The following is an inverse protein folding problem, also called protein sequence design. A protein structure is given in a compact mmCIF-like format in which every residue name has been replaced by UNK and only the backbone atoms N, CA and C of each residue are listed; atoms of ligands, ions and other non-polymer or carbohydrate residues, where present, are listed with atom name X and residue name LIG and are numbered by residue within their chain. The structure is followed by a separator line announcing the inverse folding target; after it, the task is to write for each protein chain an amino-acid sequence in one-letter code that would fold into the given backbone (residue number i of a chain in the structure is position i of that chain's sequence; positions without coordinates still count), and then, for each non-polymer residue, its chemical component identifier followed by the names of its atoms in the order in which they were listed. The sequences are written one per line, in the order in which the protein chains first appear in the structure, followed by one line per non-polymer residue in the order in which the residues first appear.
data_IF_973132941740
#
_entry.id   IF_973132941740
#
_cell.length_a   1.000
_cell.length_b   1.000
_cell.length_c   1.000
_cell.angle_alpha   90.00
_cell.angle_beta   90.00
_cell.angle_gamma   90.00
#
_symmetry.space_group_name_H-M   'P 1'
#
loop_
_entity.id
_entity.type
_entity.pdbx_description
1 polymer ?
#
# COMPACT_ATOMS: atom_id res chain seq x y z
N UNK A 1 11.63 -3.59 7.67
CA UNK A 1 11.91 -4.27 8.55
C UNK A 1 12.49 -3.01 10.20
N UNK A 2 12.73 -3.44 11.28
CA UNK A 2 13.08 -2.24 11.94
C UNK A 2 13.82 -2.72 13.24
N UNK A 3 14.89 -2.34 13.56
CA UNK A 3 15.63 -2.63 14.97
C UNK A 3 16.64 -1.80 15.24
N UNK A 4 17.95 -1.69 16.07
CA UNK A 4 18.67 -1.46 16.96
C UNK A 4 20.37 -1.30 15.59
N UNK A 5 20.73 -0.19 15.64
CA UNK A 5 21.83 -0.66 14.67
C UNK A 5 22.72 -1.27 15.54
N UNK A 6 23.51 -2.26 15.38
CA UNK A 6 24.70 -3.16 16.36
C UNK A 6 25.81 -2.44 15.47
N UNK A 7 26.01 -2.16 14.35
CA UNK A 7 27.88 -1.85 14.63
C UNK A 7 27.68 -1.54 12.52
N UNK A 8 28.36 -0.08 12.66
CA UNK A 8 28.31 0.79 11.59
C UNK A 8 29.98 0.93 10.46
N UNK A 9 29.33 0.54 9.31
CA UNK A 9 30.90 0.89 8.35
C UNK A 9 31.47 1.83 8.05
N UNK A 10 32.63 1.85 8.19
CA UNK A 10 33.32 2.97 7.91
C UNK A 10 33.08 4.06 7.26
N UNK A 11 32.53 4.26 6.00
CA UNK A 11 32.24 4.97 5.76
C UNK A 11 30.21 5.45 5.54
N UNK A 12 30.27 4.90 7.07
CA UNK A 12 28.61 5.12 7.28
C UNK A 12 28.55 6.47 8.13
N UNK A 13 28.10 7.36 7.84
CA UNK A 13 27.85 8.24 8.29
C UNK A 13 26.22 9.05 9.13
N UNK A 14 25.41 8.95 9.07
CA UNK A 14 24.26 8.98 9.13
C UNK A 14 23.65 8.14 10.35
N UNK A 15 24.47 6.89 11.04
CA UNK A 15 24.00 6.49 11.91
C UNK A 15 25.31 5.81 12.82
N UNK A 16 24.63 5.55 14.17
CA UNK A 16 25.92 4.82 14.89
C UNK A 16 25.21 3.57 15.49
N UNK A 17 25.80 2.60 16.27
CA UNK A 17 25.55 1.74 16.83
C UNK A 17 24.18 2.01 18.59
N UNK A 18 23.15 1.76 18.48
CA UNK A 18 22.24 2.15 19.62
C UNK A 18 20.94 2.53 18.91
N UNK A 19 21.42 2.92 17.45
CA UNK A 19 20.45 3.97 17.26
C UNK A 19 18.76 3.15 16.75
N UNK A 20 17.51 3.28 16.73
CA UNK A 20 17.01 2.41 17.06
C UNK A 20 16.20 3.16 14.78
N UNK A 21 16.43 2.00 14.18
CA UNK A 21 15.73 2.30 12.62
C UNK A 21 14.81 1.37 12.13
N UNK A 22 14.14 2.23 11.18
CA UNK A 22 13.62 0.86 10.56
C UNK A 22 13.53 1.24 8.59
N UNK A 23 13.20 0.72 7.63
CA UNK A 23 13.18 0.64 6.22
C UNK A 23 13.33 -0.86 5.79
N UNK A 24 14.37 -1.16 4.95
CA UNK A 24 14.12 -2.19 3.97
C UNK A 24 15.78 -2.60 3.59
N UNK A 25 15.48 -3.64 3.80
CA UNK A 25 16.81 -4.86 2.88
C UNK A 25 16.59 -5.48 1.63
N UNK A 26 17.77 -5.48 0.93
CA UNK A 26 17.67 -5.96 -0.48
C UNK A 26 18.04 -7.71 -0.13
N UNK A 27 18.49 -7.79 1.07
CA UNK A 27 19.06 -8.97 1.35
C UNK A 27 17.67 -9.46 2.61
N UNK A 28 17.96 -11.13 2.78
CA UNK A 28 16.69 -11.08 3.63
C UNK A 28 16.66 -10.99 4.97
N UNK A 29 15.40 -10.69 5.63
CA UNK A 29 15.37 -9.80 6.77
C UNK A 29 14.97 -11.15 8.27
N UNK A 30 14.49 -12.00 7.39
CA UNK A 30 14.13 -12.91 8.50
C UNK A 30 15.09 -13.66 9.55
N UNK A 31 15.48 -12.88 10.56
CA UNK A 31 16.70 -13.00 11.16
C UNK A 31 17.39 -12.21 12.21
N UNK A 32 18.10 -12.74 13.07
CA UNK A 32 18.52 -11.88 14.46
C UNK A 32 19.53 -10.43 13.84
N UNK A 33 20.40 -10.90 13.03
CA UNK A 33 20.92 -9.43 12.26
C UNK A 33 20.77 -9.63 10.96
N UNK A 34 20.52 -7.98 9.67
CA UNK A 34 20.86 -8.02 8.89
C UNK A 34 22.12 -6.82 8.26
N UNK A 35 22.37 -6.93 6.90
CA UNK A 35 23.36 -6.16 6.40
C UNK A 35 22.62 -5.54 5.66
N UNK A 36 22.07 -3.89 5.30
CA UNK A 36 21.75 -3.39 4.46
C UNK A 36 22.50 -1.47 4.59
N UNK A 37 22.14 -1.08 3.26
CA UNK A 37 23.03 0.15 2.90
C UNK A 37 22.30 1.11 3.83
N UNK A 38 23.01 2.53 4.73
CA UNK A 38 22.91 3.31 5.39
C UNK A 38 21.45 4.01 4.73
N UNK A 39 21.44 4.12 3.36
CA UNK A 39 20.42 4.76 2.67
C UNK A 39 19.16 4.19 2.73
N UNK A 40 19.27 3.19 2.90
CA UNK A 40 18.18 2.11 3.13
C UNK A 40 16.86 2.16 4.23
N UNK A 41 17.48 3.37 5.20
CA UNK A 41 17.39 3.43 6.25
C UNK A 41 16.32 4.64 6.92
N UNK A 42 15.54 4.99 7.79
CA UNK A 42 15.74 6.16 8.36
C UNK A 42 15.41 6.28 9.91
N UNK A 43 15.31 7.04 10.91
CA UNK A 43 15.65 6.90 12.26
C UNK A 43 13.39 6.15 12.75
N UNK A 44 13.85 5.73 13.26
CA UNK A 44 12.38 5.12 13.69
C UNK A 44 11.16 6.41 14.81
N UNK A 45 10.25 6.24 13.90
CA UNK A 45 9.72 7.33 14.36
C UNK A 45 8.96 6.43 16.71
N UNK A 46 9.37 7.52 17.06
CA UNK A 46 9.74 7.11 18.51
C UNK A 46 8.25 6.90 19.33
N UNK A 47 7.21 7.07 18.17
CA UNK A 47 5.63 7.02 18.62
C UNK A 47 4.86 5.15 18.29
N UNK A 48 5.84 4.59 17.39
CA UNK A 48 5.76 3.28 16.81
C UNK A 48 6.43 2.47 18.05
N UNK A 49 6.06 1.43 18.18
CA UNK A 49 6.87 0.08 18.53
C UNK A 49 8.16 -0.69 17.20
N UNK A 50 8.62 -1.52 17.17
CA UNK A 50 9.64 -2.02 16.49
C UNK A 50 8.71 -2.78 15.64
N UNK A 51 7.88 -3.62 16.26
CA UNK A 51 6.72 -4.58 15.18
C UNK A 51 6.16 -3.33 13.84
N UNK A 52 5.22 -2.35 14.59
CA UNK A 52 5.09 -1.63 13.81
C UNK A 52 5.36 -0.94 12.85
N UNK A 53 6.86 -0.53 13.18
CA UNK A 53 7.75 0.39 11.82
C UNK A 53 8.36 -0.74 11.29
N UNK A 54 8.62 -2.00 11.62
CA UNK A 54 8.85 -2.77 10.74
C UNK A 54 7.71 -3.32 9.52
N UNK A 55 7.08 -3.00 9.99
CA UNK A 55 5.59 -3.05 8.87
C UNK A 55 5.50 -1.80 7.73
N UNK A 56 6.14 -0.67 7.90
CA UNK A 56 5.75 0.28 7.06
C UNK A 56 6.49 0.12 5.60
N UNK A 57 7.61 0.19 5.89
CA UNK A 57 8.43 0.31 4.41
C UNK A 57 7.58 -0.12 3.47
N UNK A 58 7.78 -1.41 3.18
CA UNK A 58 7.70 -1.87 1.76
C UNK A 58 5.74 -1.10 1.38
N UNK A 59 5.17 -1.64 1.87
CA UNK A 59 3.37 -1.39 2.13
C UNK A 59 2.83 0.23 1.67
N UNK A 60 3.80 0.78 2.91
CA UNK A 60 3.85 2.22 2.67
C UNK A 60 4.59 3.05 1.64
N UNK A 61 5.65 2.87 1.15
CA UNK A 61 5.97 3.32 0.09
C UNK A 61 4.95 3.00 -1.38
N UNK A 62 4.60 1.82 -1.36
CA UNK A 62 4.04 1.65 -2.23
C UNK A 62 2.46 2.75 -2.29
N UNK A 63 1.59 2.21 -1.18
CA UNK A 63 0.33 3.32 -1.07
C UNK A 63 0.76 4.67 -1.31
N UNK A 64 2.22 5.46 -0.55
CA UNK A 64 2.12 6.83 -0.96
C UNK A 64 2.46 6.99 -2.41
N UNK A 65 3.21 6.29 -3.21
CA UNK A 65 3.92 6.62 -4.73
C UNK A 65 2.07 5.93 -5.13
N UNK A 66 1.63 4.97 -5.22
CA UNK A 66 0.49 5.15 -5.78
C UNK A 66 -0.70 6.44 -5.56
N UNK A 67 -0.41 7.05 -4.53
CA UNK A 67 -1.68 7.29 -4.28
C UNK A 67 -1.09 8.98 -4.65
N UNK A 68 -0.01 9.68 -4.41
CA UNK A 68 0.69 10.72 -4.17
C UNK A 68 1.20 11.10 -6.10
N UNK A 69 1.89 9.91 -6.62
CA UNK A 69 2.60 10.29 -7.63
C UNK A 69 2.12 9.80 -9.07
N UNK A 70 1.01 8.86 -8.63
CA UNK A 70 0.38 8.01 -9.39
C UNK A 70 -0.93 8.94 -9.85
N UNK A 71 -1.84 8.56 -8.68
CA UNK A 71 -2.92 9.14 -8.55
C UNK A 71 -3.03 11.22 -8.41
N UNK A 72 -1.56 11.60 -8.43
CA UNK A 72 -2.21 13.21 -8.06
C UNK A 72 -3.38 13.46 -7.34
N UNK A 73 -3.29 12.25 -5.90
CA UNK A 73 -4.72 12.87 -5.06
C UNK A 73 -4.52 14.06 -4.19
N UNK A 74 -5.16 15.02 -4.81
CA UNK A 74 -6.09 16.26 -4.02
C UNK A 74 -7.55 16.43 -3.78
N UNK A 75 -6.88 16.89 -2.25
CA UNK A 75 -8.13 17.61 -1.27
C UNK A 75 -9.42 17.74 -2.27
N UNK A 76 -10.31 16.65 -1.46
CA UNK A 76 -11.70 16.35 -2.08
C UNK A 76 -11.84 16.00 -3.12
N UNK A 77 -11.21 15.02 -3.83
CA UNK A 77 -11.09 14.44 -4.81
C UNK A 77 -11.74 12.83 -3.76
N UNK A 78 -12.92 11.92 -4.99
CA UNK A 78 -13.09 10.76 -4.84
C UNK A 78 -11.89 9.81 -4.96
N UNK A 79 -11.36 8.89 -4.27
CA UNK A 79 -10.25 7.96 -4.03
C UNK A 79 -10.93 6.61 -3.54
N UNK A 80 -11.18 5.86 -4.71
CA UNK A 80 -11.72 4.49 -3.98
C UNK A 80 -10.03 3.24 -4.31
N UNK A 81 -10.40 2.80 -2.75
CA UNK A 81 -9.04 1.66 -2.43
C UNK A 81 -9.88 0.20 -2.54
N UNK A 82 -9.53 -0.21 -3.25
CA UNK A 82 -9.73 -1.85 -3.49
C UNK A 82 -8.96 -2.82 -2.93
N UNK A 83 -9.18 -3.93 -2.16
CA UNK A 83 -8.50 -4.26 -1.05
C UNK A 83 -8.06 -3.36 0.24
N UNK A 84 -9.12 -2.88 0.27
CA UNK A 84 -9.03 -1.57 1.38
C UNK A 84 -8.22 -2.14 2.74
N UNK A 85 -8.45 -3.73 2.96
CA UNK A 85 -8.30 -3.90 4.23
C UNK A 85 -6.91 -5.10 4.33
N UNK A 86 -5.95 -4.74 2.94
CA UNK A 86 -4.57 -5.52 3.28
C UNK A 86 -3.47 -4.63 3.70
N UNK A 87 -2.29 -5.64 3.32
CA UNK A 87 -1.39 -5.41 3.69
C UNK A 87 -1.17 -3.53 2.81
N UNK A 88 -1.44 -3.35 1.61
CA UNK A 88 -1.09 -2.13 1.36
C UNK A 88 -2.61 -0.85 1.56
N UNK A 89 -3.75 -1.76 1.58
CA UNK A 89 -5.11 -1.04 1.18
C UNK A 89 -4.75 -0.36 2.71
N UNK A 90 -4.65 -0.65 3.98
CA UNK A 90 -4.63 -0.02 5.05
C UNK A 90 -3.82 1.23 5.19
N UNK A 91 -2.90 1.40 4.41
CA UNK A 91 -2.08 2.58 3.99
C UNK A 91 -2.72 3.65 3.16
N UNK A 92 -2.86 2.82 2.39
CA UNK A 92 -3.80 3.55 1.13
C UNK A 92 -5.11 4.46 1.65
N UNK A 93 -5.90 3.81 2.39
CA UNK A 93 -6.96 4.37 3.00
C UNK A 93 -6.62 5.24 3.63
N UNK A 94 -5.42 5.68 4.46
CA UNK A 94 -4.88 6.31 5.48
C UNK A 94 -4.03 7.62 5.44
N UNK A 95 -3.71 7.11 3.93
CA UNK A 95 -2.86 8.33 3.06
C UNK A 95 -3.51 9.21 2.18
N UNK A 96 -4.68 8.38 1.57
CA UNK A 96 -5.67 9.25 0.52
C UNK A 96 -6.25 10.12 1.32
N UNK A 97 -6.64 9.82 3.00
CA UNK A 97 -7.30 10.67 4.25
C UNK A 97 -6.34 11.72 4.22
N UNK A 98 -5.07 11.51 4.47
CA UNK A 98 -4.26 12.73 5.31
C UNK A 98 -4.11 13.52 3.85
N UNK A 99 -4.08 13.29 2.44
CA UNK A 99 -4.05 13.82 1.35
C UNK A 99 -5.77 14.97 0.90
N UNK A 100 -6.22 14.58 1.88
CA UNK A 100 -7.65 15.30 2.32
C UNK A 100 -8.80 14.82 1.29
N UNK A 101 -8.40 13.85 0.45
CA UNK A 101 -9.64 12.80 -0.14
C UNK A 101 -11.32 12.49 0.49
N UNK A 102 -12.18 12.15 -0.08
CA UNK A 102 -13.10 11.33 0.41
C UNK A 102 -13.12 9.89 0.08
N UNK A 103 -12.78 9.23 0.90
CA UNK A 103 -11.91 7.95 0.90
C UNK A 103 -13.05 7.15 0.72
N UNK A 104 -13.73 6.00 -0.27
CA UNK A 104 -13.96 4.90 -0.06
C UNK A 104 -13.37 3.54 -0.11
N UNK A 105 -13.13 2.51 0.91
CA UNK A 105 -12.81 1.43 0.72
C UNK A 105 -13.17 -0.06 0.45
N UNK A 106 -13.01 -0.82 -0.52
CA UNK A 106 -13.37 -2.15 -0.73
C UNK A 106 -12.86 -3.18 0.07
N UNK A 107 -13.64 -3.69 0.73
CA UNK A 107 -13.02 -4.92 1.71
C UNK A 107 -14.00 -6.24 1.71
N UNK A 108 -13.89 -7.11 2.41
CA UNK A 108 -15.23 -7.99 2.87
C UNK A 108 -15.62 -7.60 4.16
N UNK A 109 -16.99 -8.15 4.24
CA UNK A 109 -17.41 -8.05 5.76
C UNK A 109 -17.03 -7.67 7.06
N UNK A 110 -15.93 -8.96 6.92
CA UNK A 110 -15.85 -9.16 8.39
C UNK A 110 -14.44 -7.63 8.61
N UNK A 111 -13.92 -6.90 7.55
CA UNK A 111 -13.02 -6.40 7.35
C UNK A 111 -13.56 -4.61 7.61
N UNK A 112 -14.87 -4.80 7.62
CA UNK A 112 -15.95 -3.26 7.15
C UNK A 112 -15.70 -2.03 7.95
N UNK A 113 -15.44 -2.70 9.70
CA UNK A 113 -15.45 -2.08 10.78
C UNK A 113 -14.17 -1.52 10.91
N UNK A 114 -12.53 -2.47 10.64
CA UNK A 114 -11.69 -1.53 10.74
C UNK A 114 -11.12 -0.79 9.69
N UNK A 115 -11.85 -1.18 8.29
CA UNK A 115 -11.39 0.23 7.21
C UNK A 115 -12.19 1.25 7.45
N UNK A 116 -13.11 1.11 8.31
CA UNK A 116 -13.45 2.30 8.72
C UNK A 116 -13.11 2.98 9.86
N UNK A 117 -12.35 2.27 10.75
CA UNK A 117 -11.83 3.07 11.70
C UNK A 117 -10.38 3.82 11.78
N UNK A 118 -10.08 2.99 10.66
CA UNK A 118 -8.89 3.54 10.01
C UNK A 118 -8.67 5.19 9.22
N UNK A 119 -10.03 5.20 8.49
CA UNK A 119 -10.91 7.20 8.36
C UNK A 119 -11.18 6.65 6.78
N UNK A 120 -11.58 5.21 6.54
CA UNK A 120 -12.99 5.40 5.15
C UNK A 120 -13.76 5.95 5.45
N UNK A 121 -14.35 6.97 4.77
CA UNK A 121 -15.45 7.85 4.69
C UNK A 121 -16.92 6.56 4.62
N UNK A 122 -16.34 6.14 3.47
CA UNK A 122 -17.82 5.29 2.52
C UNK A 122 -16.74 3.54 2.78
N UNK A 123 -17.33 2.51 3.28
CA UNK A 123 -17.03 1.38 2.63
C UNK A 123 -18.35 0.48 2.36
N UNK A 124 -17.60 -0.37 1.06
CA UNK A 124 -18.26 -1.45 0.18
C UNK A 124 -18.08 -2.54 0.49
N UNK A 125 -18.87 -2.90 1.00
CA UNK A 125 -18.74 -4.99 1.05
C UNK A 125 -19.17 -5.42 -0.27
N UNK A 126 -17.90 -6.15 -0.52
CA UNK A 126 -17.65 -6.83 -1.97
C UNK A 126 -18.59 -8.21 -2.03
N UNK A 127 -19.03 -8.96 -0.92
CA UNK A 127 -19.72 -9.85 -0.77
C UNK A 127 -21.34 -9.74 -0.85
N UNK A 128 -21.91 -8.14 -0.65
CA UNK A 128 -22.87 -7.64 -0.65
C UNK A 128 -23.16 -6.71 -2.38
N UNK A 129 -22.62 -5.82 -2.07
CA UNK A 129 -22.63 -4.82 -3.66
C UNK A 129 -21.03 -4.81 -4.33
N UNK A 130 -21.26 -4.74 -5.79
CA UNK A 130 -20.50 -4.45 -6.52
C UNK A 130 -20.05 -2.59 -6.79
N UNK A 131 -19.29 -2.36 -6.60
CA UNK A 131 -18.66 -0.98 -6.56
C UNK A 131 -18.50 -0.37 -8.19
N UNK A 132 -18.98 -0.93 -9.06
CA UNK A 132 -18.57 -1.08 -10.60
C UNK A 132 -20.37 -0.90 -10.94
N UNK A 133 -21.54 -1.36 -9.99
CA UNK A 133 -22.69 -1.11 -10.62
C UNK A 133 -23.44 -0.50 -9.66
N UNK A 134 -23.20 0.56 -8.62
CA UNK A 134 -23.65 1.95 -7.57
C UNK A 134 -23.43 2.93 -8.59
N UNK A 135 -23.27 3.14 -9.50
CA UNK A 135 -23.66 4.19 -10.18
C UNK A 135 -22.28 5.71 -9.78
N UNK A 136 -21.52 5.61 -8.84
CA UNK A 136 -20.93 6.48 -8.77
C UNK A 136 -19.47 6.39 -9.06
N UNK A 137 -18.61 7.68 -9.03
CA UNK A 137 -17.47 8.12 -9.98
C UNK A 137 -16.51 8.33 -9.28
N UNK A 138 -15.29 7.52 -9.11
CA UNK A 138 -13.77 8.33 -8.61
C UNK A 138 -13.42 8.77 -9.76
N UNK A 139 -12.29 9.69 -8.57
CA UNK A 139 -11.49 10.61 -9.19
C UNK A 139 -9.82 9.68 -9.47
N UNK A 140 -9.81 8.75 -8.33
CA UNK A 140 -8.61 7.66 -8.49
C UNK A 140 -9.30 6.28 -8.01
N UNK A 141 -8.60 5.33 -9.05
CA UNK A 141 -9.22 4.19 -7.87
C UNK A 141 -7.73 3.51 -8.04
N UNK A 142 -7.39 2.84 -6.75
CA UNK A 142 -6.36 2.41 -6.12
C UNK A 142 -6.40 0.61 -6.35
N UNK A 143 -6.11 -0.06 -7.33
CA UNK A 143 -6.80 -1.68 -7.09
C UNK A 143 -5.83 -2.84 -6.82
N UNK A 144 -5.63 -3.27 -5.50
CA UNK A 144 -5.17 -4.33 -4.49
C UNK A 144 -5.78 -5.30 -5.31
N UNK A 145 -6.85 -5.22 -5.87
CA UNK A 145 -7.02 -6.61 -5.92
C UNK A 145 -7.37 -7.32 -7.35
N UNK A 146 -7.46 -6.23 -8.41
CA UNK A 146 -7.57 -6.44 -10.02
C UNK A 146 -8.67 -7.64 -10.09
N UNK A 147 -10.00 -7.69 -9.32
CA UNK A 147 -10.96 -8.63 -9.25
C UNK A 147 -11.78 -8.41 -10.30
N UNK A 148 -11.88 -6.77 -11.23
CA UNK A 148 -13.24 -6.26 -12.01
C UNK A 148 -12.13 -6.65 -13.46
N UNK A 149 -12.78 -6.30 -14.54
CA UNK A 149 -12.08 -6.22 -15.99
C UNK A 149 -11.92 -4.34 -16.12
N UNK A 150 -10.80 -3.95 -16.60
CA UNK A 150 -11.00 -2.35 -16.31
C UNK A 150 -11.79 -2.03 -17.38
N UNK A 151 -12.84 -2.91 -17.87
CA UNK A 151 -13.57 -2.38 -18.62
C UNK A 151 -15.29 -1.51 -17.90
N UNK A 152 -15.05 -2.68 -15.95
CA UNK A 152 -16.11 -2.27 -15.40
C UNK A 152 -15.19 -1.34 -14.45
N UNK A 153 -14.29 -1.36 -14.06
CA UNK A 153 -13.26 -0.07 -13.32
C UNK A 153 -13.56 1.56 -14.27
N UNK A 154 -13.56 1.15 -15.17
CA UNK A 154 -13.12 2.69 -16.23
C UNK A 154 -15.17 3.13 -15.92
N UNK A 155 -16.02 2.58 -15.92
CA UNK A 155 -17.23 2.91 -15.51
C UNK A 155 -17.09 3.93 -14.36
N UNK A 156 -16.31 2.71 -13.24
CA UNK A 156 -16.46 3.36 -11.72
C UNK A 156 -15.67 4.83 -12.00
N UNK A 157 -14.93 4.91 -12.89
CA UNK A 157 -14.30 6.09 -13.01
C UNK A 157 -14.75 7.84 -13.62
N UNK A 158 -14.46 8.27 -12.93
CA UNK A 158 -14.63 10.13 -13.62
C UNK A 158 -14.22 10.06 -15.11
N UNK A 159 -14.80 11.03 -15.69
CA UNK A 159 -14.31 11.15 -17.07
C UNK A 159 -12.61 11.39 -17.10
N UNK A 160 -12.00 12.26 -16.00
CA UNK A 160 -10.67 12.21 -16.15
C UNK A 160 -10.06 12.00 -15.16
N UNK A 161 -10.55 10.64 -14.75
CA UNK A 161 -9.80 9.94 -13.39
C UNK A 161 -8.70 9.00 -13.35
N UNK A 162 -8.34 8.34 -12.96
CA UNK A 162 -7.41 7.20 -12.70
C UNK A 162 -7.46 6.18 -12.38
N UNK A 163 -6.91 5.55 -12.83
CA UNK A 163 -6.77 3.75 -12.62
C UNK A 163 -5.15 3.12 -12.15
N UNK A 164 -4.58 2.56 -10.84
CA UNK A 164 -3.75 2.03 -10.89
C UNK A 164 -4.18 1.09 -10.29
N UNK A 165 -3.32 -0.08 -11.01
CA UNK A 165 -3.21 -1.64 -10.68
C UNK A 165 -1.96 -1.61 -9.94
N UNK A 166 -2.02 -2.44 -8.72
CA UNK A 166 -0.76 -2.91 -7.96
C UNK A 166 -0.44 -4.15 -7.63
N UNK A 167 -1.28 -5.32 -8.38
CA UNK A 167 -0.78 -6.45 -8.24
C UNK A 167 -0.25 -6.75 -9.05
N UNK A 168 0.27 -6.01 -9.93
CA UNK A 168 1.04 -6.76 -11.33
C UNK A 168 0.92 -7.70 -11.82
N UNK A 169 -0.40 -8.29 -11.96
CA UNK A 169 -0.45 -9.31 -12.56
C UNK A 169 -0.79 -9.37 -14.04
N UNK A 170 -0.94 -8.27 -14.63
CA UNK A 170 -1.12 -8.18 -16.31
C UNK A 170 -2.24 -8.33 -16.11
N UNK A 171 -3.77 -8.84 -15.09
CA UNK A 171 -5.10 -9.18 -15.00
C UNK A 171 -5.43 -9.50 -16.13
N UNK A 172 -5.31 -10.80 -16.63
CA UNK A 172 -5.95 -11.14 -18.29
C UNK A 172 -5.64 -9.70 -19.59
N UNK A 173 -4.34 -9.17 -19.21
CA UNK A 173 -3.84 -7.77 -20.22
C UNK A 173 -3.20 -8.29 -21.42
N UNK A 174 -2.42 -9.20 -21.07
CA UNK A 174 -1.32 -9.68 -22.18
C UNK A 174 -1.52 -10.80 -22.52
N UNK A 175 -2.74 -10.92 -23.61
CA UNK A 175 -3.37 -11.72 -24.48
C UNK A 175 -3.88 -11.45 -26.27
N UNK A 176 -3.33 -11.68 -27.28
CA UNK A 176 -2.91 -11.11 -27.93
C UNK A 176 -3.18 -10.20 -28.84
N UNK A 177 -3.02 -8.98 -29.36
CA UNK A 177 -3.08 -8.14 -30.35
C UNK A 177 -4.46 -7.39 -30.52
N UNK A 178 -5.23 -8.30 -30.57
CA UNK A 178 -6.92 -7.72 -31.11
C UNK A 178 -7.49 -6.43 -29.70
N UNK A 179 -7.24 -6.72 -28.43
CA UNK A 179 -7.65 -6.01 -26.72
C UNK A 179 -6.51 -4.78 -27.29
N UNK A 180 -5.40 -4.66 -27.69
CA UNK A 180 -4.53 -3.29 -27.83
C UNK A 180 -5.06 -2.73 -28.98
N UNK A 181 -5.44 -2.68 -30.14
CA UNK A 181 -6.33 -2.00 -31.03
C UNK A 181 -7.45 -1.52 -30.59
N UNK A 182 -8.55 -1.87 -29.86
CA UNK A 182 -9.52 -1.81 -29.13
C UNK A 182 -9.26 -0.44 -27.94
N UNK A 183 -8.49 -0.84 -27.15
CA UNK A 183 -7.80 -0.03 -26.05
C UNK A 183 -7.59 1.12 -26.76
N UNK A 184 -6.45 1.08 -27.68
CA UNK A 184 -5.85 1.91 -28.69
C UNK A 184 -6.92 3.35 -29.21
N UNK A 185 -8.17 2.67 -29.87
CA UNK A 185 -9.07 3.03 -29.78
C UNK A 185 -10.35 3.92 -29.44
N UNK A 186 -10.61 3.35 -27.95
CA UNK A 186 -11.17 4.16 -27.00
C UNK A 186 -9.97 4.96 -25.99
N UNK A 187 -8.72 4.96 -25.86
CA UNK A 187 -7.60 5.65 -25.24
C UNK A 187 -8.12 6.65 -25.86
N UNK A 188 -8.26 7.02 -27.26
CA UNK A 188 -8.06 8.06 -28.12
C UNK A 188 -9.27 9.02 -27.63
N UNK A 189 -10.57 8.17 -27.23
CA UNK A 189 -11.58 9.28 -27.27
C UNK A 189 -11.51 8.98 -25.67
N UNK A 190 -10.68 8.90 -24.24
CA UNK A 190 -10.52 8.74 -23.14
C UNK A 190 -9.92 9.51 -22.06
N UNK A 191 -10.01 10.47 -21.66
CA UNK A 191 -9.56 11.17 -20.79
C UNK A 191 -9.11 10.40 -19.28
N UNK A 192 -9.89 9.66 -19.13
CA UNK A 192 -9.30 8.21 -18.54
C UNK A 192 -7.87 8.29 -18.25
N UNK A 193 -6.89 8.34 -17.35
CA UNK A 193 -5.49 7.62 -17.39
C UNK A 193 -5.74 6.59 -16.77
N UNK A 194 -4.21 5.24 -17.24
CA UNK A 194 -4.30 4.10 -16.54
C UNK A 194 -2.83 3.72 -16.14
N UNK A 195 -2.10 3.88 -15.06
CA UNK A 195 -1.09 3.94 -14.51
C UNK A 195 -0.21 3.09 -13.46
N UNK A 196 -0.34 2.13 -14.32
CA UNK A 196 0.50 0.67 -13.74
C UNK A 196 1.87 1.52 -13.34
N UNK A 197 2.17 0.90 -12.21
CA UNK A 197 3.63 1.33 -11.92
C UNK A 197 4.72 0.23 -10.64
N UNK A 198 5.78 0.34 -10.44
CA UNK A 198 6.56 -0.82 -9.68
C UNK A 198 6.87 0.53 -9.24
N UNK A 199 6.62 -0.29 -7.60
CA UNK A 199 7.08 1.30 -6.39
C UNK A 199 8.73 1.12 -6.85
N UNK A 200 9.32 1.69 -5.93
CA UNK A 200 10.98 1.66 -5.56
C UNK A 200 10.94 2.50 -3.96
N UNK A 201 11.74 1.64 -3.36
CA UNK A 201 11.85 1.98 -2.32
C UNK A 201 13.28 2.93 -2.73
N UNK A 202 13.01 4.29 -1.70
CA UNK A 202 13.85 5.03 -1.25
C UNK A 202 13.78 5.93 0.38
N UNK A 203 15.04 6.63 0.39
CA UNK A 203 15.02 7.30 1.61
C UNK A 203 13.66 8.56 1.67
N UNK A 204 13.16 9.05 0.74
CA UNK A 204 12.56 10.54 0.52
C UNK A 204 10.96 9.85 1.16
N UNK A 205 10.74 9.03 0.43
CA UNK A 205 9.52 8.26 0.76
C UNK A 205 9.44 7.86 2.34
N UNK A 206 10.29 7.46 2.75
CA UNK A 206 10.17 6.40 3.96
C UNK A 206 10.20 7.59 4.98
N UNK A 207 11.02 8.74 4.91
CA UNK A 207 11.26 9.77 5.77
C UNK A 207 9.26 10.71 5.76
N UNK A 208 9.03 11.07 4.34
CA UNK A 208 7.26 11.07 4.38
C UNK A 208 6.37 10.19 4.67
N UNK A 209 6.58 8.92 5.09
CA UNK A 209 5.92 8.31 6.07
C UNK A 209 6.26 8.15 7.17
N UNK A 210 7.18 8.40 7.68
CA UNK A 210 7.81 8.56 9.25
C UNK A 210 7.05 9.77 9.69
N UNK A 211 7.12 11.07 8.75
CA UNK A 211 6.47 12.24 9.03
C UNK A 211 4.79 12.13 9.23
N UNK A 212 4.20 11.91 8.56
CA UNK A 212 2.82 11.22 8.56
C UNK A 212 2.59 10.20 9.61
N UNK A 213 3.07 9.39 9.92
CA UNK A 213 3.18 8.72 11.28
C UNK A 213 3.36 9.47 12.77
N UNK A 214 4.28 10.44 12.74
CA UNK A 214 4.49 11.10 13.93
C UNK A 214 3.63 11.59 14.05
N UNK A 215 2.60 12.21 12.85
CA UNK A 215 1.68 13.59 12.94
C UNK A 215 0.91 12.77 13.43
N UNK A 216 0.51 11.74 13.62
CA UNK A 216 -0.43 10.98 14.15
C UNK A 216 -1.47 10.28 13.17
N UNK A 217 -0.95 10.51 11.50
CA UNK A 217 -2.15 10.61 10.36
C UNK A 217 -1.89 9.09 9.88
N UNK A 218 -0.77 8.06 10.22
CA UNK A 218 -0.63 6.88 9.68
C UNK A 218 -0.10 5.93 10.65
N UNK A 219 -1.24 5.09 11.00
CA UNK A 219 -0.67 4.10 11.95
C UNK A 219 -0.43 2.79 11.48
N UNK A 220 0.27 2.05 11.44
CA UNK A 220 0.15 0.32 10.90
C UNK A 220 -0.69 -0.39 11.37
N UNK A 221 -1.35 -1.53 10.73
CA UNK A 221 -2.46 -1.85 11.03
C UNK A 221 -1.71 -3.97 11.01
N UNK A 222 -1.58 -4.29 12.12
CA UNK A 222 -1.08 -5.20 11.99
C UNK A 222 -1.83 -6.55 12.52
N UNK A 223 -2.00 -7.21 11.55
CA UNK A 223 -3.03 -8.41 11.67
C UNK A 223 -1.79 -9.28 12.97
N UNK A 224 -1.66 -9.68 13.13
CA UNK A 224 -0.39 -11.24 13.54
C UNK A 224 0.94 -10.59 13.55
N UNK A 225 1.53 -11.38 14.89
CA UNK A 225 2.85 -10.93 15.24
C UNK A 225 3.36 -12.79 15.34
N UNK A 226 4.80 -12.90 14.99
CA UNK A 226 5.22 -14.35 14.91
C UNK A 226 6.38 -14.32 15.69
N UNK A 227 6.98 -15.23 16.89
CA UNK A 227 8.08 -15.08 16.42
C UNK A 227 9.11 -15.70 15.50
N UNK A 228 10.39 -15.42 15.10
CA UNK A 228 11.16 -15.63 13.78
C UNK A 228 11.75 -17.29 14.43
N UNK A 229 11.17 -18.01 15.38
CA UNK A 229 10.86 -19.28 15.00
C UNK A 229 9.82 -20.43 14.25
N UNK A 230 8.68 -19.63 14.15
CA UNK A 230 7.43 -19.68 13.49
C UNK A 230 7.31 -18.90 12.14
N UNK A 231 8.19 -18.27 11.47
CA UNK A 231 8.68 -17.55 10.25
C UNK A 231 7.84 -18.05 9.14
N UNK A 232 8.38 -19.79 8.81
CA UNK A 232 7.53 -20.58 7.63
C UNK A 232 6.09 -20.64 8.00
N UNK A 233 5.67 -20.47 9.08
CA UNK A 233 4.06 -20.44 9.33
C UNK A 233 3.21 -18.93 9.42
N UNK A 234 3.94 -18.22 9.56
CA UNK A 234 3.86 -17.08 9.41
C UNK A 234 3.87 -16.49 7.82
N UNK A 235 4.76 -17.20 6.86
CA UNK A 235 4.72 -16.97 5.39
C UNK A 235 3.55 -17.96 4.98
N UNK A 236 3.18 -18.85 5.23
CA UNK A 236 1.98 -19.89 5.27
C UNK A 236 0.54 -19.03 5.28
N UNK A 237 0.28 -18.34 6.68
CA UNK A 237 -0.39 -17.25 7.17
C UNK A 237 -0.95 -16.65 5.82
N UNK A 238 0.28 -15.64 5.27
CA UNK A 238 0.39 -14.63 4.31
C UNK A 238 -0.25 -15.33 2.90
N UNK A 239 -0.11 -16.22 2.62
CA UNK A 239 -0.58 -17.07 1.49
C UNK A 239 -1.65 -17.55 1.45
N UNK A 240 -2.27 -17.38 2.29
CA UNK A 240 -3.69 -17.93 2.06
C UNK A 240 -4.45 -16.61 1.97
N UNK A 241 -3.97 -15.25 1.42
CA UNK A 241 -4.19 -13.99 0.92
C UNK A 241 -5.22 -13.71 2.50
N UNK A 242 -5.84 -13.91 2.88
CA UNK A 242 -6.81 -13.14 3.99
C UNK A 242 -6.31 -12.76 5.41
N UNK A 243 -5.12 -11.83 5.35
CA UNK A 243 -4.77 -11.16 6.16
C UNK A 243 -5.53 -9.99 6.45
N UNK A 244 -5.57 -9.10 7.23
CA UNK A 244 -6.09 -7.79 7.92
C UNK A 244 -4.62 -7.12 8.11
N UNK A 245 -4.06 -6.36 7.25
CA UNK A 245 -3.29 -5.50 7.72
C UNK A 245 -1.83 -6.46 6.92
N UNK A 246 -1.30 -6.04 8.32
CA UNK A 246 0.48 -6.56 8.12
C UNK A 246 0.67 -7.72 9.09
N UNK A 247 1.48 -8.65 8.78
CA UNK A 247 1.85 -9.88 9.43
C UNK A 247 3.61 -9.32 9.70
N UNK A 248 4.28 -9.47 11.21
CA UNK A 248 5.06 -9.49 11.63
C UNK A 248 5.76 -10.32 12.15
N UNK A 249 7.20 -10.27 11.84
CA UNK A 249 8.13 -11.50 12.38
C UNK A 249 8.74 -10.64 13.45
N UNK A 250 8.72 -10.84 15.03
CA UNK A 250 9.56 -10.44 15.75
C UNK A 250 10.85 -11.27 16.04
N UNK A 251 11.90 -10.98 16.46
CA UNK A 251 13.05 -11.41 16.22
C UNK A 251 13.83 -10.78 17.67
#
# INVERSE_FOLDING_TARGET
VAGTVEAVGKDVTRFQAGDEVFGWCTTGVLAEYACAEQDNFASKPANLSFEQAAAVSVSGTTALQALRDQGEVRRGQKVLIVGASGGVGTFAVQIARSLGAEVTGVCSTRNVDMVRSIGADHVIDYTKEDFTQSGQRYDVIFDNAEAHSLSECRRALAPKGTYIPNRGSGGRWIGPLGRIAKARFLSLFSRQKLRPFLSRENRDDLLALAELIAAGKLTPVIDRAYPLSQAAEALRYVGEGHTQGKVVVTV
#
